data_IF_832002741855
#
_entry.id   IF_832002741855
#
_cell.length_a   1.000
_cell.length_b   1.000
_cell.length_c   1.000
_cell.angle_alpha   90.00
_cell.angle_beta   90.00
_cell.angle_gamma   90.00
#
_symmetry.space_group_name_H-M   'P 1'
#
loop_
_entity.id
_entity.type
_entity.pdbx_description
1 polymer ?
#
# COMPACT_ATOMS: atom_id res chain seq x y z
N UNK A 1 -35.92 6.00 29.73
CA UNK A 1 -34.56 4.57 29.34
C UNK A 1 -34.06 5.55 28.17
N UNK A 2 -33.56 6.81 27.96
CA UNK A 2 -32.68 7.24 26.72
C UNK A 2 -31.07 6.57 27.05
N UNK A 3 -30.78 5.80 25.80
CA UNK A 3 -29.69 4.93 25.81
C UNK A 3 -28.55 6.19 25.53
N UNK A 4 -27.42 6.61 25.64
CA UNK A 4 -26.62 7.38 25.47
C UNK A 4 -25.35 6.26 24.22
N UNK A 5 -25.52 6.64 23.40
CA UNK A 5 -24.35 6.48 22.17
C UNK A 5 -23.65 7.47 22.24
N UNK A 6 -22.29 7.01 22.95
CA UNK A 6 -21.54 8.05 23.15
C UNK A 6 -20.86 8.15 22.03
N UNK A 7 -20.39 9.20 21.29
CA UNK A 7 -19.66 9.46 19.88
C UNK A 7 -17.75 8.66 20.19
N UNK A 8 -17.37 7.77 19.04
CA UNK A 8 -16.27 7.38 19.16
C UNK A 8 -15.65 9.04 19.67
N UNK A 9 -14.69 8.46 20.97
CA UNK A 9 -13.53 9.54 21.31
C UNK A 9 -12.70 9.61 20.02
N UNK A 10 -12.97 11.12 19.56
CA UNK A 10 -11.62 11.75 18.78
C UNK A 10 -10.55 11.39 18.88
N UNK A 11 -9.56 10.81 18.71
CA UNK A 11 -8.08 10.64 19.02
C UNK A 11 -7.76 11.98 18.53
N UNK A 12 -7.15 12.86 19.80
CA UNK A 12 -6.10 13.82 19.26
C UNK A 12 -5.22 13.41 18.44
N UNK A 13 -5.42 14.35 17.41
CA UNK A 13 -4.24 14.57 16.53
C UNK A 13 -2.89 14.92 17.19
N UNK A 14 -2.02 14.47 17.02
CA UNK A 14 -0.81 14.88 17.21
C UNK A 14 -0.25 16.27 16.34
N UNK A 15 -0.12 17.19 17.77
CA UNK A 15 0.84 18.08 17.40
C UNK A 15 1.75 18.17 16.20
N UNK A 16 1.81 18.69 15.04
CA UNK A 16 2.47 18.66 14.05
C UNK A 16 3.88 18.08 14.04
N UNK A 17 4.50 16.81 13.32
CA UNK A 17 5.50 16.32 14.16
C UNK A 17 6.93 17.41 13.41
N UNK A 18 7.62 17.38 14.35
CA UNK A 18 9.08 17.99 14.02
C UNK A 18 9.71 16.95 13.32
N UNK A 19 10.20 17.86 12.18
CA UNK A 19 11.22 16.99 11.41
C UNK A 19 12.51 17.04 11.49
N UNK A 20 12.75 16.14 12.54
CA UNK A 20 14.04 15.29 12.32
C UNK A 20 13.83 14.49 10.92
N UNK A 21 14.62 14.24 9.99
CA UNK A 21 14.21 13.76 8.60
C UNK A 21 14.02 12.11 9.09
N UNK A 22 12.86 11.91 9.31
CA UNK A 22 12.03 10.50 9.67
C UNK A 22 12.38 9.63 8.49
N UNK A 23 13.12 8.62 9.11
CA UNK A 23 13.30 7.33 7.71
C UNK A 23 12.01 6.91 7.44
N UNK A 24 12.31 6.67 6.01
CA UNK A 24 11.38 6.54 4.77
C UNK A 24 10.73 5.58 5.46
N UNK A 25 8.85 5.68 5.52
CA UNK A 25 8.14 4.89 6.02
C UNK A 25 7.97 3.39 5.77
N UNK A 26 8.74 3.25 4.51
CA UNK A 26 8.66 1.87 3.69
C UNK A 26 10.31 1.59 2.91
N UNK A 27 11.20 0.74 2.91
CA UNK A 27 11.97 0.51 1.89
C UNK A 27 12.23 -0.72 1.52
N UNK A 28 12.38 -1.10 0.53
CA UNK A 28 12.75 -2.49 -0.06
C UNK A 28 14.24 -2.84 -0.49
N UNK A 29 14.92 -3.54 -0.20
CA UNK A 29 16.57 -3.42 -0.11
C UNK A 29 16.57 -4.86 -1.26
N UNK A 30 16.92 -4.76 -2.32
CA UNK A 30 17.50 -5.71 -3.18
C UNK A 30 16.71 -7.21 -2.77
N UNK A 31 14.90 -6.78 -2.91
CA UNK A 31 14.28 -8.02 -2.57
C UNK A 31 14.62 -8.82 -4.12
N UNK A 32 14.39 -10.73 -3.16
CA UNK A 32 14.21 -10.83 -4.53
C UNK A 32 13.19 -12.26 -3.66
N UNK A 33 12.61 -12.78 -4.97
CA UNK A 33 11.88 -14.04 -4.41
C UNK A 33 11.14 -14.53 -5.34
N UNK A 34 11.09 -15.99 -5.24
CA UNK A 34 10.33 -16.71 -6.51
C UNK A 34 9.56 -17.04 -6.30
N UNK A 35 8.50 -17.13 -6.93
CA UNK A 35 7.36 -17.61 -7.29
C UNK A 35 7.01 -19.08 -7.79
N UNK A 36 6.06 -20.37 -6.81
CA UNK A 36 6.06 -21.49 -8.27
C UNK A 36 5.08 -21.52 -8.98
N UNK A 37 4.71 -20.23 -9.01
CA UNK A 37 3.21 -19.71 -10.53
C UNK A 37 3.99 -19.19 -11.53
N UNK A 38 2.98 -19.21 -12.30
CA UNK A 38 3.35 -19.08 -13.35
C UNK A 38 3.70 -17.70 -14.30
N UNK A 39 3.46 -16.48 -13.06
CA UNK A 39 3.59 -15.26 -13.06
C UNK A 39 5.13 -14.89 -12.72
N UNK A 40 5.80 -14.06 -12.76
CA UNK A 40 7.48 -13.71 -12.81
C UNK A 40 7.56 -13.41 -11.24
N UNK A 41 8.80 -14.08 -10.33
CA UNK A 41 9.07 -13.84 -9.30
C UNK A 41 9.19 -12.22 -9.11
N UNK A 42 10.26 -12.03 -8.53
CA UNK A 42 11.15 -10.65 -7.70
C UNK A 42 12.02 -10.68 -8.10
N UNK A 43 13.04 -10.15 -8.69
CA UNK A 43 14.59 -9.75 -8.63
C UNK A 43 15.17 -8.73 -8.67
N UNK A 44 15.86 -8.64 -7.27
CA UNK A 44 16.56 -7.49 -7.11
C UNK A 44 15.96 -6.05 -6.87
N UNK A 45 14.95 -6.32 -6.50
CA UNK A 45 13.90 -5.10 -6.37
C UNK A 45 14.33 -3.92 -5.14
N UNK A 46 14.78 -2.87 -5.94
CA UNK A 46 14.92 -1.61 -4.56
C UNK A 46 14.26 -0.66 -4.80
N UNK A 47 13.15 -0.48 -3.74
CA UNK A 47 12.36 0.54 -3.54
C UNK A 47 12.19 1.16 -2.51
N UNK A 48 11.93 2.93 -2.62
CA UNK A 48 11.72 3.33 -1.03
C UNK A 48 10.70 4.85 -1.20
N UNK A 49 9.94 4.57 -0.50
CA UNK A 49 8.71 5.37 -0.60
C UNK A 49 9.09 6.60 0.53
N UNK A 50 8.95 7.70 0.10
CA UNK A 50 8.91 9.03 1.41
C UNK A 50 7.60 9.06 1.84
N UNK A 51 7.45 9.90 2.89
CA UNK A 51 6.68 10.25 4.01
C UNK A 51 5.91 11.13 2.63
N UNK A 52 4.28 11.10 2.96
CA UNK A 52 3.11 11.72 2.04
C UNK A 52 3.07 11.54 0.32
N UNK A 53 3.80 9.86 -0.08
CA UNK A 53 3.95 9.97 -1.45
C UNK A 53 3.01 9.24 -2.24
N UNK A 54 1.92 9.45 -3.21
CA UNK A 54 1.26 8.65 -3.97
C UNK A 54 2.23 8.47 -5.30
N UNK A 55 2.19 6.75 -4.82
CA UNK A 55 2.71 6.27 -5.99
C UNK A 55 1.90 5.17 -6.91
N UNK A 56 1.87 5.16 -8.25
CA UNK A 56 1.03 4.04 -8.92
C UNK A 56 2.17 2.78 -8.94
N UNK A 57 2.02 1.91 -8.81
CA UNK A 57 2.87 0.68 -9.41
C UNK A 57 2.34 0.02 -10.73
N UNK A 58 2.84 0.84 -11.61
CA UNK A 58 2.46 -0.04 -13.10
C UNK A 58 3.00 -1.18 -13.71
N UNK A 59 1.82 -2.26 -14.15
CA UNK A 59 2.76 -3.38 -14.83
C UNK A 59 1.85 -4.29 -15.68
N UNK A 60 2.20 -5.00 -16.58
CA UNK A 60 1.09 -6.21 -17.00
C UNK A 60 0.48 -7.20 -16.05
N UNK A 61 -0.10 -7.79 -16.50
CA UNK A 61 -0.75 -8.85 -15.54
C UNK A 61 0.12 -10.45 -15.66
N UNK A 62 0.70 -10.64 -14.41
CA UNK A 62 1.79 -11.41 -14.05
C UNK A 62 3.05 -10.96 -13.81
N UNK A 63 3.21 -9.54 -13.88
CA UNK A 63 4.47 -9.20 -13.84
C UNK A 63 5.35 -9.12 -12.29
N UNK A 64 4.50 -9.80 -11.21
CA UNK A 64 5.03 -9.44 -9.72
C UNK A 64 3.97 -8.41 -8.88
N UNK A 65 3.22 -7.92 -9.54
CA UNK A 65 3.13 -6.52 -8.77
C UNK A 65 2.10 -6.96 -7.21
N UNK A 66 1.56 -7.80 -7.07
CA UNK A 66 0.88 -8.26 -5.99
C UNK A 66 1.74 -9.37 -5.20
N UNK A 67 2.57 -9.68 -5.49
CA UNK A 67 3.71 -10.36 -4.54
C UNK A 67 4.45 -9.26 -4.13
N UNK A 68 4.92 -8.14 -5.25
CA UNK A 68 5.46 -7.36 -4.45
C UNK A 68 4.85 -6.80 -3.10
N UNK A 69 3.94 -6.36 -3.66
CA UNK A 69 2.90 -5.53 -2.41
C UNK A 69 2.38 -6.43 -1.29
N UNK A 70 2.24 -7.92 -1.45
CA UNK A 70 2.32 -8.37 -0.05
C UNK A 70 3.89 -8.81 0.59
N UNK A 71 4.93 -8.73 -0.14
CA UNK A 71 6.50 -8.55 0.37
C UNK A 71 6.39 -7.61 1.50
N UNK A 72 6.25 -6.49 0.94
CA UNK A 72 6.03 -5.14 0.82
C UNK A 72 5.47 -4.98 2.55
N UNK A 73 4.13 -5.41 2.52
CA UNK A 73 3.53 -5.94 3.46
C UNK A 73 3.64 -6.57 4.68
N UNK A 74 4.46 -6.98 4.07
CA UNK A 74 5.12 -8.75 5.25
C UNK A 74 4.28 -9.44 5.63
N UNK A 75 3.15 -9.48 4.50
CA UNK A 75 2.51 -10.97 4.29
C UNK A 75 3.01 -12.07 3.94
N UNK A 76 3.67 -11.92 2.96
CA UNK A 76 5.04 -13.15 2.26
C UNK A 76 6.64 -12.57 2.42
N UNK A 77 7.20 -13.56 3.15
CA UNK A 77 9.04 -13.14 3.42
C UNK A 77 9.75 -13.20 1.84
N UNK A 78 10.52 -12.19 1.60
CA UNK A 78 11.15 -12.39 0.44
C UNK A 78 12.40 -13.44 0.95
N UNK A 79 12.78 -14.36 -0.32
CA UNK A 79 13.74 -15.08 -0.26
C UNK A 79 15.65 -14.40 0.17
N UNK A 80 15.51 -13.20 -0.63
CA UNK A 80 16.32 -12.68 0.04
C UNK A 80 16.41 -10.91 -0.29
N UNK A 81 17.03 -10.34 0.14
CA UNK A 81 16.94 -9.09 0.68
C UNK A 81 16.43 -8.35 1.65
N UNK A 82 16.10 -6.97 2.37
CA UNK A 82 15.24 -6.54 3.17
C UNK A 82 14.13 -6.00 2.87
N UNK A 83 13.01 -5.65 3.66
CA UNK A 83 11.92 -4.76 3.91
C UNK A 83 12.01 -4.04 5.35
N UNK A 84 12.09 -2.83 5.28
CA UNK A 84 12.67 -1.81 6.20
C UNK A 84 11.26 -0.93 6.12
N UNK A 85 10.76 -0.96 7.63
CA UNK A 85 9.70 -0.74 8.62
C UNK A 85 9.74 0.35 9.45
N UNK A 86 9.88 1.69 8.97
CA UNK A 86 10.40 2.91 9.85
C UNK A 86 11.61 2.78 9.98
N UNK A 87 12.30 2.50 9.14
CA UNK A 87 13.88 2.50 9.60
C UNK A 87 14.14 0.63 10.30
N UNK A 88 13.02 -0.45 10.34
CA UNK A 88 13.44 -1.58 11.40
C UNK A 88 12.95 -2.92 9.53
N UNK A 89 14.22 -3.38 10.05
CA UNK A 89 14.48 -4.43 9.35
C UNK A 89 13.23 -5.90 9.49
N UNK A 90 11.65 -5.90 8.93
CA UNK A 90 11.17 -7.27 9.06
C UNK A 90 11.44 -8.04 9.27
N UNK A 91 12.76 -8.46 8.92
CA UNK A 91 12.77 -9.89 9.13
C UNK A 91 14.03 -9.94 9.92
N UNK A 92 14.85 -8.60 10.31
CA UNK A 92 15.80 -8.99 11.66
C UNK A 92 15.02 -8.88 12.96
N UNK A 93 14.05 -8.77 13.12
CA UNK A 93 13.26 -8.64 14.14
C UNK A 93 12.06 -9.67 14.46
N UNK A 94 12.12 -10.05 16.24
CA UNK A 94 11.31 -11.47 16.60
C UNK A 94 9.70 -10.93 15.99
N UNK A 95 8.77 -12.13 16.16
CA UNK A 95 7.56 -12.69 15.41
C UNK A 95 6.29 -11.29 16.15
N UNK A 96 6.66 -10.64 17.37
CA UNK A 96 6.16 -9.83 18.16
C UNK A 96 6.13 -8.57 17.14
N UNK A 97 7.51 -8.34 17.69
CA UNK A 97 7.80 -7.09 16.65
C UNK A 97 7.39 -6.59 15.56
N UNK A 98 7.61 -7.76 14.63
CA UNK A 98 7.34 -7.66 13.09
C UNK A 98 5.66 -7.59 12.77
N UNK A 99 4.89 -7.94 13.82
CA UNK A 99 3.28 -8.11 14.07
C UNK A 99 2.95 -6.57 14.28
N UNK A 100 3.77 -6.43 15.65
CA UNK A 100 3.39 -4.94 15.77
C UNK A 100 3.94 -3.73 14.78
N UNK A 101 4.89 -3.66 14.20
CA UNK A 101 5.30 -3.11 12.90
C UNK A 101 4.38 -3.36 11.83
N UNK A 102 3.58 -4.39 11.20
CA UNK A 102 3.14 -4.49 10.10
C UNK A 102 1.40 -3.38 10.94
N UNK A 103 0.92 -3.97 11.83
CA UNK A 103 -0.12 -3.80 12.19
C UNK A 103 -0.24 -1.73 12.50
N UNK A 104 0.41 -1.27 13.19
CA UNK A 104 0.83 -0.57 12.98
C UNK A 104 1.07 0.84 11.70
N UNK A 105 1.82 0.38 10.94
CA UNK A 105 2.78 1.27 9.72
C UNK A 105 2.18 0.59 8.48
N UNK A 106 1.17 -0.70 8.17
CA UNK A 106 1.23 -1.06 7.21
C UNK A 106 -0.06 -1.31 7.02
N UNK A 107 -1.07 -1.06 5.97
CA UNK A 107 -2.26 -2.08 5.48
C UNK A 107 -2.13 -2.20 4.06
N UNK A 108 -2.91 -3.21 3.55
CA UNK A 108 -3.14 -4.23 2.09
C UNK A 108 -4.50 -4.26 2.32
N UNK A 109 -5.08 -3.11 1.15
CA UNK A 109 -6.28 -3.50 0.39
C UNK A 109 -6.03 -4.88 -0.96
N UNK A 110 -6.65 -5.51 -0.71
CA UNK A 110 -6.09 -6.75 -1.89
C UNK A 110 -7.08 -6.36 -3.41
N UNK A 111 -6.86 -7.32 -4.22
CA UNK A 111 -7.29 -6.93 -5.60
C UNK A 111 -8.71 -7.70 -5.39
N UNK A 112 -8.77 -8.92 -4.48
CA UNK A 112 -10.56 -9.30 -4.37
C UNK A 112 -10.35 -9.52 -2.81
N UNK A 113 -10.75 -8.34 -2.36
CA UNK A 113 -11.32 -8.44 -0.56
C UNK A 113 -12.54 -9.47 -0.36
N UNK A 114 -12.02 -9.80 0.67
CA UNK A 114 -13.39 -11.20 1.20
C UNK A 114 -14.30 -10.51 1.53
N UNK A 115 -14.87 -9.55 1.13
CA UNK A 115 -15.98 -9.08 1.69
C UNK A 115 -17.40 -9.60 0.61
N UNK A 116 -17.87 -10.75 1.19
CA UNK A 116 -19.31 -10.62 0.62
C UNK A 116 -20.42 -9.91 1.14
N UNK A 117 -20.18 -8.71 0.23
CA UNK A 117 -21.25 -7.41 0.45
C UNK A 117 -22.21 -7.51 -0.67
N UNK A 118 -23.85 -6.99 -0.30
CA UNK A 118 -24.27 -6.24 -1.48
C UNK A 118 -23.96 -5.00 -1.61
N UNK A 119 -23.00 -4.46 -1.22
CA UNK A 119 -22.44 -3.30 -1.86
C UNK A 119 -21.81 -2.85 -3.34
N UNK A 120 -21.94 -1.92 -4.08
CA UNK A 120 -21.23 -1.35 -4.91
C UNK A 120 -20.19 -1.67 -5.12
N UNK A 121 -19.13 -1.77 -6.47
CA UNK A 121 -17.54 -2.11 -6.47
C UNK A 121 -17.26 -1.08 -5.42
N UNK A 122 -17.22 0.47 -5.91
CA UNK A 122 -17.01 1.58 -5.25
C UNK A 122 -17.35 1.26 -3.69
N UNK A 123 -17.94 1.25 -3.54
CA UNK A 123 -18.28 1.57 -1.77
C UNK A 123 -17.97 -0.15 -1.08
N UNK A 124 -17.47 -0.71 -1.56
CA UNK A 124 -16.27 -2.56 -1.21
C UNK A 124 -15.99 -1.61 -1.02
N UNK A 125 -14.88 -1.16 -2.11
CA UNK A 125 -13.25 -0.70 -1.89
C UNK A 125 -13.02 0.47 -0.75
N UNK A 126 -14.11 1.28 -1.11
CA UNK A 126 -13.79 2.00 0.21
C UNK A 126 -14.43 2.05 1.56
N UNK A 127 -14.66 0.88 1.63
CA UNK A 127 -15.33 -0.01 3.25
C UNK A 127 -14.03 -0.57 3.21
N UNK A 128 -13.51 -0.97 2.61
CA UNK A 128 -12.10 -1.84 2.55
C UNK A 128 -10.62 -0.78 3.21
N UNK A 129 -10.73 0.24 2.14
CA UNK A 129 -9.72 1.35 2.37
C UNK A 129 -10.21 1.88 3.95
N UNK A 130 -11.52 1.91 3.90
CA UNK A 130 -11.66 2.70 5.49
C UNK A 130 -10.95 1.67 6.79
N UNK A 131 -11.43 0.38 6.35
CA UNK A 131 -10.76 -0.42 7.45
C UNK A 131 -8.95 -0.86 7.34
N UNK A 132 -8.53 -0.76 6.20
CA UNK A 132 -6.85 -0.47 6.31
C UNK A 132 -6.88 0.56 7.00
N UNK A 133 -7.28 1.41 7.14
CA UNK A 133 -7.10 3.36 7.61
C UNK A 133 -7.58 3.10 9.32
N UNK A 134 -8.24 1.92 9.71
CA UNK A 134 -9.03 2.19 11.05
C UNK A 134 -7.46 2.03 12.31
N UNK A 135 -6.54 1.54 12.14
CA UNK A 135 -5.20 1.15 12.82
C UNK A 135 -4.29 3.03 12.79
N UNK A 136 -4.87 3.64 11.88
CA UNK A 136 -3.80 4.71 11.71
C UNK A 136 -2.21 4.54 10.55
N UNK A 137 -2.70 3.59 9.57
CA UNK A 137 -1.38 2.95 8.84
C UNK A 137 -0.58 3.88 8.37
N UNK A 138 1.35 4.17 8.46
CA UNK A 138 1.79 5.26 7.69
C UNK A 138 1.92 5.08 6.15
N UNK A 139 1.78 3.53 5.59
CA UNK A 139 1.47 3.03 4.28
C UNK A 139 0.39 2.37 3.84
N UNK A 140 0.03 3.03 3.07
CA UNK A 140 -1.25 1.95 1.94
C UNK A 140 -0.94 1.31 0.76
N UNK A 141 -0.84 0.28 1.00
CA UNK A 141 -0.39 -0.65 -0.55
C UNK A 141 -2.08 -1.19 -0.85
N UNK A 142 -2.06 -0.88 -1.82
CA UNK A 142 -3.52 -1.47 -2.41
C UNK A 142 -3.10 -1.87 -4.09
N UNK A 143 -3.68 -2.99 -4.05
CA UNK A 143 -3.30 -3.91 -5.02
C UNK A 143 -4.68 -4.06 -6.01
N UNK A 144 -4.39 -3.63 -7.18
CA UNK A 144 -5.50 -3.36 -8.49
C UNK A 144 -6.81 -3.18 -7.78
N UNK A 145 -6.95 -1.52 -7.47
CA UNK A 145 -8.37 -1.03 -7.25
C UNK A 145 -9.78 -1.73 -7.96
N UNK A 146 -9.53 -1.70 -9.02
CA UNK A 146 -10.48 -1.87 -10.06
C UNK A 146 -10.34 -2.87 -10.97
N UNK A 147 -10.71 -4.34 -11.13
CA UNK A 147 -10.48 -4.78 -12.34
C UNK A 147 -12.03 -4.44 -12.98
N UNK A 148 -12.48 -3.96 -13.98
CA UNK A 148 -13.20 -4.06 -14.85
C UNK A 148 -14.37 -3.52 -15.12
N UNK A 149 -14.97 -3.06 -13.70
CA UNK A 149 -15.94 -2.88 -13.54
C UNK A 149 -16.82 -1.50 -13.93
N UNK A 150 -16.35 -0.44 -13.93
CA UNK A 150 -16.28 1.38 -14.05
C UNK A 150 -15.06 2.01 -14.13
N UNK A 151 -14.81 2.94 -15.73
CA UNK A 151 -14.06 4.10 -15.69
C UNK A 151 -13.65 4.92 -14.68
N UNK A 152 -15.07 5.11 -13.92
CA UNK A 152 -15.39 6.26 -13.38
C UNK A 152 -14.13 6.23 -11.30
N UNK A 153 -14.44 4.79 -10.80
CA UNK A 153 -13.93 4.29 -9.97
C UNK A 153 -12.55 4.89 -9.81
N UNK A 154 -11.46 4.61 -10.41
CA UNK A 154 -10.46 4.62 -10.13
C UNK A 154 -9.56 6.49 -10.12
N UNK A 155 -10.03 6.94 -10.84
CA UNK A 155 -9.99 8.63 -10.83
C UNK A 155 -10.47 9.07 -8.88
N UNK A 156 -11.74 8.49 -8.89
CA UNK A 156 -12.35 9.13 -7.58
C UNK A 156 -11.31 8.03 -6.08
N UNK A 157 -10.77 7.23 -6.05
CA UNK A 157 -9.86 6.45 -5.55
C UNK A 157 -8.57 7.17 -5.62
N UNK A 158 -8.16 7.71 -6.17
CA UNK A 158 -6.69 8.72 -6.26
C UNK A 158 -6.89 9.85 -6.08
N UNK A 159 -8.21 10.47 -6.18
CA UNK A 159 -8.68 11.91 -5.35
C UNK A 159 -8.64 11.95 -4.07
N UNK A 160 -9.17 10.62 -3.57
CA UNK A 160 -9.30 10.52 -2.16
C UNK A 160 -8.20 10.22 -1.09
N UNK A 161 -6.94 9.53 -2.38
CA UNK A 161 -5.50 8.99 -1.51
C UNK A 161 -5.13 10.37 -1.72
N UNK A 162 -5.11 11.20 -2.65
CA UNK A 162 -4.46 12.55 -2.82
C UNK A 162 -4.96 13.32 -1.52
N UNK A 163 -6.11 13.68 -1.26
CA UNK A 163 -6.87 14.25 -0.36
C UNK A 163 -6.17 13.71 1.16
N UNK A 164 -5.94 12.25 1.54
CA UNK A 164 -5.26 11.69 2.58
C UNK A 164 -3.76 11.79 2.72
N UNK A 165 -3.49 11.76 1.75
CA UNK A 165 -1.67 12.31 1.62
C UNK A 165 -1.30 13.69 1.74
N UNK A 166 -2.26 15.12 1.22
CA UNK A 166 -2.16 16.29 1.58
C UNK A 166 -2.55 16.60 3.17
N UNK A 167 -3.77 16.07 3.46
CA UNK A 167 -4.30 16.26 4.87
C UNK A 167 -3.82 15.42 5.99
N UNK A 168 -3.61 14.35 5.81
CA UNK A 168 -2.91 13.01 6.77
C UNK A 168 -1.51 12.54 6.76
N UNK A 169 -0.58 13.48 5.49
CA UNK A 169 0.66 12.95 5.18
C UNK A 169 0.77 11.56 5.18
N UNK A 170 -0.57 10.59 4.60
CA UNK A 170 -0.75 9.09 4.35
C UNK A 170 0.44 8.63 2.86
N UNK A 171 1.27 7.98 3.30
CA UNK A 171 1.94 7.17 2.07
C UNK A 171 1.18 6.55 1.12
N UNK A 172 1.08 6.34 -0.34
CA UNK A 172 -0.12 5.19 -0.53
C UNK A 172 0.67 4.48 -1.85
N UNK A 173 0.78 3.21 -2.33
CA UNK A 173 1.39 2.53 -3.36
C UNK A 173 -0.38 1.72 -3.98
N UNK A 174 -1.02 2.51 -5.18
CA UNK A 174 -1.78 2.02 -5.95
C UNK A 174 -1.09 0.82 -7.17
N UNK A 175 -1.25 -0.79 -6.85
CA UNK A 175 -0.63 -1.40 -8.25
C UNK A 175 -2.17 -1.29 -8.82
N UNK A 176 -1.10 -1.21 -10.59
CA UNK A 176 -2.49 -1.24 -11.47
C UNK A 176 -1.95 -1.66 -13.03
N UNK A 177 -2.54 -2.43 -13.68
CA UNK A 177 -2.43 -2.50 -15.24
C UNK A 177 -3.07 -1.86 -16.17
N UNK A 178 -4.18 -0.61 -15.64
CA UNK A 178 -4.37 0.65 -16.32
C UNK A 178 -3.59 1.78 -16.31
N UNK A 179 -2.95 1.93 -17.16
CA UNK A 179 -1.79 3.33 -17.73
C UNK A 179 -2.35 4.53 -17.32
N UNK A 180 -3.74 4.64 -17.72
CA UNK A 180 -4.33 5.80 -17.37
C UNK A 180 -4.51 6.28 -16.05
N UNK A 181 -4.64 5.16 -15.65
CA UNK A 181 -5.21 5.41 -13.49
C UNK A 181 -3.41 5.55 -13.34
N UNK A 182 -2.39 5.19 -13.95
CA UNK A 182 -1.22 5.10 -13.10
C UNK A 182 -0.47 6.44 -13.55
N UNK A 183 -0.84 7.35 -14.66
CA UNK A 183 -0.99 8.77 -15.13
C UNK A 183 -1.13 9.38 -14.38
N UNK A 184 -2.52 9.32 -13.46
CA UNK A 184 -2.61 10.65 -12.81
C UNK A 184 -1.89 10.35 -11.52
N UNK A 185 -1.18 9.33 -10.83
CA UNK A 185 -0.81 9.46 -9.87
C UNK A 185 1.16 10.10 -10.01
N UNK A 186 1.74 11.31 -8.93
CA UNK A 186 2.30 11.76 -9.11
C UNK A 186 3.73 11.49 -9.39
N UNK A 187 3.84 9.81 -8.52
CA UNK A 187 5.07 8.92 -8.71
C UNK A 187 4.40 7.56 -9.56
N UNK A 188 5.43 7.67 -10.52
CA UNK A 188 5.18 6.01 -11.53
C UNK A 188 6.18 5.30 -11.32
N UNK A 189 6.26 3.66 -11.08
CA UNK A 189 6.94 2.83 -10.76
C UNK A 189 6.50 1.65 -11.83
N UNK A 190 7.43 1.52 -12.55
CA UNK A 190 7.34 0.22 -13.62
C UNK A 190 7.78 -0.48 -13.14
N UNK A 191 6.73 -1.68 -13.06
CA UNK A 191 7.65 -3.57 -12.78
C UNK A 191 6.94 -4.18 -13.87
N UNK A 192 8.50 -5.29 -14.58
CA UNK A 192 8.34 -5.90 -15.39
C UNK A 192 9.64 -6.99 -14.88
N UNK A 193 9.05 -8.22 -15.54
CA UNK A 193 9.77 -9.35 -15.42
C UNK A 193 9.99 -9.65 -13.86
N UNK A 194 9.09 -9.19 -12.86
CA UNK A 194 10.13 -9.23 -11.50
C UNK A 194 10.75 -8.06 -10.81
N UNK A 195 11.05 -6.87 -11.78
CA UNK A 195 12.23 -6.20 -11.38
C UNK A 195 11.43 -4.56 -11.86
N UNK A 196 11.81 -3.59 -10.86
CA UNK A 196 11.66 -2.16 -11.06
C UNK A 196 12.22 -1.91 -12.27
N UNK A 197 11.55 -1.36 -13.40
CA UNK A 197 11.91 -0.36 -14.25
C UNK A 197 11.92 1.04 -13.92
N UNK A 198 12.83 2.21 -14.25
CA UNK A 198 12.95 3.46 -13.95
C UNK A 198 11.95 4.06 -14.50
N UNK A 199 10.79 4.47 -13.97
CA UNK A 199 9.18 5.43 -14.42
C UNK A 199 9.98 6.72 -14.79
N UNK A 200 9.32 7.15 -15.58
CA UNK A 200 9.13 8.51 -16.39
C UNK A 200 9.36 9.63 -15.59
N UNK A 201 10.15 10.41 -15.18
CA UNK A 201 10.23 11.74 -14.29
C UNK A 201 8.90 12.37 -15.26
#
# INVERSE_FOLDING_TARGET
MSSLLRAPAQRPVPDAPVWHAAPPPLQLRRVHHRTRATTAGIDGVDLVLGPAELIALQGPPGAGKTTLLRIAAGLQRPDAGRVLVAGEDLNAVGPGRRERLRRHHLALVPSRPDCRSLLGPLQRLEAEIARALALGPTVLLIDEPVGGFDPETGPAVLERLARLRDDEGLTSVVATADGALAARAPRRIRLREGRVVAGDV
#
